data_IF_012022388827
#
_entry.id   IF_012022388827
#
_cell.length_a   1.000
_cell.length_b   1.000
_cell.length_c   1.000
_cell.angle_alpha   90.00
_cell.angle_beta   90.00
_cell.angle_gamma   90.00
#
_symmetry.space_group_name_H-M   'P 1'
#
loop_
_entity.id
_entity.type
_entity.pdbx_description
1 polymer ?
#
# COMPACT_ATOMS: atom_id res chain seq x y z
N UNK A 1 7.98 -48.40 4.03
CA UNK A 1 8.69 -47.97 5.41
C UNK A 1 7.58 -47.63 6.40
N UNK A 2 6.88 -46.09 6.82
CA UNK A 2 6.24 -45.49 7.51
C UNK A 2 4.65 -46.12 7.48
N UNK A 3 3.84 -46.92 6.27
CA UNK A 3 2.40 -47.07 6.88
C UNK A 3 3.04 -48.86 7.51
N UNK A 4 3.51 -49.65 7.24
CA UNK A 4 3.69 -50.59 7.86
C UNK A 4 4.50 -50.28 9.39
N UNK A 5 5.12 -49.28 9.73
CA UNK A 5 5.38 -48.76 11.38
C UNK A 5 3.88 -48.14 11.79
N UNK A 6 2.96 -47.68 11.08
CA UNK A 6 1.50 -47.65 11.49
C UNK A 6 0.40 -48.82 11.52
N UNK A 7 1.23 -49.40 10.81
CA UNK A 7 -0.16 -50.80 10.45
C UNK A 7 0.66 -51.32 11.86
N UNK A 8 1.75 -51.57 12.07
CA UNK A 8 2.23 -52.31 13.31
C UNK A 8 1.50 -51.70 14.87
N UNK A 9 1.70 -50.48 15.08
CA UNK A 9 1.32 -49.48 16.30
C UNK A 9 0.02 -49.15 16.25
N UNK A 10 -0.73 -49.02 15.22
CA UNK A 10 -2.46 -48.59 15.48
C UNK A 10 -3.11 -49.35 13.97
N UNK A 11 -3.04 -50.62 14.09
CA UNK A 11 -3.73 -50.48 12.63
C UNK A 11 -5.40 -50.22 12.59
N UNK A 12 -5.70 -50.12 13.38
CA UNK A 12 -7.43 -49.12 13.21
C UNK A 12 -7.14 -48.10 12.56
N UNK A 13 -5.80 -47.40 11.85
CA UNK A 13 -5.62 -45.94 11.11
C UNK A 13 -5.00 -46.58 9.68
N UNK A 14 -6.30 -46.12 8.93
CA UNK A 14 -5.69 -46.41 7.43
C UNK A 14 -4.95 -45.20 7.26
N UNK A 15 -3.27 -44.92 7.13
CA UNK A 15 -2.91 -44.30 6.36
C UNK A 15 -3.24 -43.75 5.16
N UNK A 16 -3.26 -42.97 4.15
CA UNK A 16 -3.96 -42.28 3.07
C UNK A 16 -2.72 -41.59 2.53
N UNK A 17 -1.77 -41.65 2.02
CA UNK A 17 -0.44 -40.91 1.64
C UNK A 17 -0.87 -39.82 0.52
N UNK A 18 -1.74 -38.80 0.40
CA UNK A 18 -1.40 -37.90 -0.51
C UNK A 18 -0.50 -37.02 -1.02
N UNK A 19 0.23 -37.58 -1.90
CA UNK A 19 1.44 -36.78 -2.66
C UNK A 19 0.56 -35.62 -3.22
N UNK A 20 1.50 -34.64 -2.57
CA UNK A 20 1.17 -32.76 -3.05
C UNK A 20 1.55 -32.96 -4.54
N UNK A 21 0.80 -32.72 -5.50
CA UNK A 21 1.55 -32.25 -6.88
C UNK A 21 2.96 -31.37 -6.91
N UNK A 22 4.52 -31.36 -7.62
CA UNK A 22 5.04 -30.82 -7.75
C UNK A 22 4.71 -29.64 -8.10
N UNK A 23 5.17 -28.28 -7.60
CA UNK A 23 4.67 -26.58 -8.17
C UNK A 23 5.20 -26.65 -9.40
N UNK A 24 4.39 -25.66 -10.04
CA UNK A 24 3.84 -25.83 -11.16
C UNK A 24 5.38 -25.40 -11.89
N UNK A 25 6.03 -25.26 -13.04
CA UNK A 25 6.72 -24.52 -13.57
C UNK A 25 7.00 -23.26 -13.64
N UNK A 26 6.00 -22.65 -13.38
CA UNK A 26 5.35 -21.06 -12.77
C UNK A 26 6.61 -20.71 -11.76
N UNK A 27 6.74 -21.89 -10.57
CA UNK A 27 7.31 -21.45 -9.19
C UNK A 27 9.08 -21.54 -9.35
N UNK A 28 9.43 -21.88 -10.70
CA UNK A 28 10.41 -21.65 -11.48
C UNK A 28 11.25 -20.30 -11.80
N UNK A 29 9.89 -19.55 -12.48
CA UNK A 29 10.70 -18.37 -13.54
C UNK A 29 9.34 -17.29 -13.10
N UNK A 30 10.25 -16.83 -11.84
CA UNK A 30 9.35 -14.78 -11.54
C UNK A 30 9.29 -14.58 -12.90
N UNK A 31 7.82 -14.59 -13.02
CA UNK A 31 7.39 -14.14 -14.69
C UNK A 31 7.30 -12.58 -14.96
N UNK A 32 7.78 -11.70 -13.37
CA UNK A 32 7.09 -10.53 -13.46
C UNK A 32 8.67 -9.73 -12.68
N UNK A 33 9.15 -8.88 -12.61
CA UNK A 33 10.30 -8.24 -12.46
C UNK A 33 9.83 -7.93 -10.67
N UNK A 34 10.38 -8.10 -9.84
CA UNK A 34 10.49 -7.26 -8.49
C UNK A 34 9.58 -5.89 -8.14
N UNK A 35 8.58 -6.34 -7.50
CA UNK A 35 7.86 -4.66 -7.75
C UNK A 35 9.27 -3.95 -6.55
N UNK A 36 9.50 -2.61 -6.95
CA UNK A 36 10.32 -1.70 -5.81
C UNK A 36 9.09 -1.58 -4.97
N UNK A 37 9.95 -1.24 -3.11
CA UNK A 37 9.52 -1.13 -2.42
C UNK A 37 8.23 0.03 -1.89
N UNK A 38 8.60 1.41 -2.43
CA UNK A 38 7.54 2.41 -2.61
C UNK A 38 6.44 2.30 -3.75
N UNK A 39 6.61 1.53 -4.36
CA UNK A 39 5.63 0.91 -5.59
C UNK A 39 4.46 -0.08 -5.38
N UNK A 40 5.22 -0.48 -3.47
CA UNK A 40 3.96 -1.65 -3.46
C UNK A 40 3.02 -1.37 -2.64
N UNK A 41 1.71 -1.76 -2.97
CA UNK A 41 0.34 -2.00 -2.37
C UNK A 41 0.23 -3.33 -1.53
N UNK A 42 -1.33 -2.85 -0.31
CA UNK A 42 -1.55 -3.64 0.23
C UNK A 42 -0.90 -4.77 1.29
N UNK A 43 -0.07 -3.18 2.05
CA UNK A 43 1.03 -3.32 2.83
C UNK A 43 1.45 -2.56 4.06
N UNK A 44 1.36 -3.33 5.46
CA UNK A 44 2.01 -2.55 6.68
C UNK A 44 3.27 -2.67 6.62
N UNK A 45 3.22 -1.08 6.85
CA UNK A 45 4.72 -0.57 7.04
C UNK A 45 5.12 0.26 8.60
N UNK A 46 6.14 0.65 8.64
CA UNK A 46 6.74 1.41 9.83
C UNK A 46 7.51 2.82 8.91
N UNK A 47 7.09 3.72 9.54
CA UNK A 47 8.45 4.93 9.30
C UNK A 47 8.91 5.10 10.40
N UNK A 48 10.19 5.67 10.54
CA UNK A 48 10.82 6.13 11.99
C UNK A 48 11.18 7.34 11.43
N UNK A 49 11.61 8.56 12.93
CA UNK A 49 11.88 9.99 12.43
C UNK A 49 13.32 9.80 12.50
N UNK A 50 14.11 10.30 11.63
CA UNK A 50 15.41 10.27 11.50
C UNK A 50 16.17 11.34 12.79
N UNK A 51 15.29 11.99 13.65
CA UNK A 51 16.27 12.29 14.68
C UNK A 51 15.90 12.22 16.09
N UNK A 52 14.74 11.42 16.15
CA UNK A 52 14.37 10.81 17.35
C UNK A 52 13.70 9.10 17.21
N UNK A 53 13.99 8.20 18.49
CA UNK A 53 13.30 6.65 18.30
C UNK A 53 12.04 7.29 18.40
N UNK A 54 11.08 7.67 17.35
CA UNK A 54 9.97 8.17 17.81
C UNK A 54 9.49 7.18 15.84
N UNK A 55 8.77 6.13 16.32
CA UNK A 55 7.99 5.34 15.23
C UNK A 55 6.61 5.45 14.90
N UNK A 56 6.09 5.15 13.48
CA UNK A 56 4.91 5.06 12.98
C UNK A 56 4.63 3.97 12.52
N UNK A 57 3.62 3.62 12.59
CA UNK A 57 3.08 2.38 12.09
C UNK A 57 1.68 2.55 11.11
N UNK A 58 1.58 2.36 10.37
CA UNK A 58 0.60 2.49 8.99
C UNK A 58 0.40 1.22 8.15
N UNK A 59 -0.56 1.61 7.65
CA UNK A 59 -1.43 0.53 6.29
C UNK A 59 -1.25 1.49 4.79
N UNK A 60 -1.28 0.73 3.82
CA UNK A 60 -1.79 0.91 2.60
C UNK A 60 -2.65 0.21 1.37
N UNK A 61 -3.70 0.10 1.19
CA UNK A 61 -3.78 -0.33 0.14
C UNK A 61 -4.02 0.47 -1.27
N UNK A 62 -3.09 1.43 -1.17
CA UNK A 62 -2.80 1.84 -2.37
C UNK A 62 -1.12 2.03 -2.44
N UNK A 63 -0.33 1.85 -3.99
CA UNK A 63 1.10 1.79 -3.68
C UNK A 63 1.70 2.97 -2.20
N UNK A 64 2.42 2.77 -1.47
CA UNK A 64 3.07 3.25 -0.42
C UNK A 64 3.88 4.31 -0.81
N UNK A 65 4.40 4.93 -1.89
CA UNK A 65 4.70 6.06 -2.02
C UNK A 65 3.71 7.25 -2.00
N UNK A 66 2.41 6.71 -2.87
CA UNK A 66 1.10 7.68 -2.40
C UNK A 66 0.67 8.16 -0.97
N UNK A 67 0.58 6.78 0.21
CA UNK A 67 0.63 6.81 1.18
C UNK A 67 1.54 7.79 1.67
N UNK A 68 2.78 7.58 1.38
CA UNK A 68 4.19 8.61 2.63
C UNK A 68 3.85 10.03 1.80
N UNK A 69 3.60 10.16 0.21
CA UNK A 69 3.56 11.75 0.00
C UNK A 69 1.74 12.16 0.54
N UNK A 70 0.91 11.34 1.23
CA UNK A 70 0.10 12.05 1.55
C UNK A 70 0.06 12.21 3.20
N UNK A 71 1.30 11.92 3.60
CA UNK A 71 2.00 12.10 4.61
C UNK A 71 2.59 13.35 4.98
N UNK A 72 3.59 13.81 3.72
CA UNK A 72 4.70 14.82 4.09
C UNK A 72 5.47 14.80 3.18
N UNK A 73 5.83 13.48 2.23
CA UNK A 73 7.19 13.01 1.80
C UNK A 73 7.10 13.64 0.11
N UNK A 74 8.18 13.86 -0.23
CA UNK A 74 8.60 14.60 -1.51
C UNK A 74 8.12 13.30 -2.50
N UNK A 75 7.62 13.59 -3.98
CA UNK A 75 7.47 12.80 -5.00
C UNK A 75 8.99 12.50 -5.65
N UNK A 76 10.11 14.01 -5.53
CA UNK A 76 11.07 14.02 -6.31
C UNK A 76 11.92 12.98 -5.42
N UNK A 77 11.85 12.64 -4.06
CA UNK A 77 12.66 11.78 -3.60
C UNK A 77 12.43 10.38 -4.36
N UNK A 78 11.36 9.97 -4.37
CA UNK A 78 11.22 8.36 -4.82
C UNK A 78 11.61 8.52 -6.05
N UNK A 79 11.13 8.90 -7.36
CA UNK A 79 11.24 8.70 -8.67
C UNK A 79 13.30 8.96 -9.32
N UNK A 80 13.61 9.18 -8.67
CA UNK A 80 15.21 9.31 -8.18
C UNK A 80 15.92 7.67 -8.04
N UNK A 81 14.50 6.74 -7.42
CA UNK A 81 15.25 5.55 -7.38
C UNK A 81 15.36 4.42 -8.44
N UNK A 82 13.48 4.43 -9.50
CA UNK A 82 13.56 3.88 -10.41
C UNK A 82 13.60 4.39 -11.84
N UNK A 83 14.75 5.20 -11.55
CA UNK A 83 15.69 5.69 -12.96
C UNK A 83 16.98 4.38 -13.18
N UNK A 84 16.04 3.54 -14.30
CA UNK A 84 17.58 2.84 -14.81
C UNK A 84 18.50 3.30 -15.40
N UNK A 85 19.43 2.60 -15.31
CA UNK A 85 20.61 3.12 -16.01
C UNK A 85 20.56 3.56 -17.11
N UNK A 86 20.28 4.64 -17.94
CA UNK A 86 20.79 4.98 -19.57
C UNK A 86 21.82 3.88 -19.19
N UNK A 87 22.09 3.39 -20.07
CA UNK A 87 23.01 2.63 -20.98
C UNK A 87 23.84 4.19 -21.38
N UNK A 88 24.62 4.33 -20.47
CA UNK A 88 25.56 5.42 -20.75
C UNK A 88 26.72 4.95 -22.23
N UNK A 89 26.07 6.29 -23.17
CA UNK A 89 26.42 6.01 -24.51
C UNK A 89 28.18 6.40 -24.53
N UNK A 90 28.83 5.20 -24.77
CA UNK A 90 30.03 5.34 -25.05
C UNK A 90 30.31 6.42 -25.73
N UNK A 91 31.35 7.77 -25.34
CA UNK A 91 31.44 8.50 -26.34
C UNK A 91 32.46 8.38 -27.48
N UNK A 92 31.73 8.04 -28.31
CA UNK A 92 32.78 7.49 -29.80
C UNK A 92 32.73 9.10 -30.50
N UNK A 93 34.14 9.72 -29.64
CA UNK A 93 34.47 11.15 -30.53
C UNK A 93 34.66 10.47 -31.79
N UNK A 94 33.93 11.15 -32.41
CA UNK A 94 34.02 11.83 -33.50
C UNK A 94 33.50 12.79 -34.21
N UNK A 95 34.57 14.09 -34.61
CA UNK A 95 34.30 15.11 -35.24
C UNK A 95 33.25 15.50 -36.47
N UNK A 96 32.65 17.01 -36.31
CA UNK A 96 32.37 17.78 -37.92
C UNK A 96 31.25 17.21 -38.58
N UNK A 97 30.08 17.82 -38.38
CA UNK A 97 29.27 18.43 -39.53
C UNK A 97 28.20 17.75 -40.27
N UNK A 98 26.79 17.83 -39.48
CA UNK A 98 25.95 18.30 -40.40
C UNK A 98 25.05 19.05 -39.85
N UNK A 99 25.24 20.66 -40.12
CA UNK A 99 23.90 21.98 -40.20
C UNK A 99 22.92 21.34 -40.97
N UNK A 100 21.85 21.12 -40.53
CA UNK A 100 20.48 21.42 -40.94
C UNK A 100 19.19 21.26 -40.41
N UNK A 101 18.47 22.38 -39.97
CA UNK A 101 16.37 22.54 -39.98
C UNK A 101 16.42 22.41 -38.73
N UNK A 102 16.79 23.27 -38.12
CA UNK A 102 15.89 23.84 -36.69
C UNK A 102 14.70 24.46 -38.02
N UNK A 103 13.45 23.52 -37.48
CA UNK A 103 12.37 24.24 -37.68
C UNK A 103 10.56 23.29 -37.37
N UNK A 104 10.13 23.70 -36.72
CA UNK A 104 8.74 23.25 -36.49
C UNK A 104 8.65 21.82 -36.83
N UNK A 105 7.39 21.48 -35.43
CA UNK A 105 6.71 20.38 -35.68
C UNK A 105 5.64 20.81 -34.63
N UNK A 106 5.07 22.04 -33.83
CA UNK A 106 3.42 22.17 -33.79
C UNK A 106 2.79 21.19 -34.76
N UNK A 107 1.65 20.54 -33.83
CA UNK A 107 0.72 19.44 -34.58
C UNK A 107 0.67 18.69 -35.01
N UNK A 108 0.68 17.11 -34.45
CA UNK A 108 -0.23 16.34 -34.90
C UNK A 108 -1.10 15.27 -33.95
N UNK A 109 -2.44 15.70 -34.40
CA UNK A 109 -2.93 14.91 -34.38
C UNK A 109 -3.21 13.36 -34.78
N UNK A 110 -3.44 12.50 -33.97
CA UNK A 110 -3.09 11.01 -33.83
C UNK A 110 -4.96 10.82 -34.79
N UNK A 111 -4.49 9.99 -35.99
CA UNK A 111 -6.18 9.46 -36.79
C UNK A 111 -6.54 8.09 -35.71
N UNK A 112 -8.06 8.37 -36.07
CA UNK A 112 -9.13 7.51 -35.39
C UNK A 112 -9.40 6.02 -36.25
N UNK A 113 -8.80 4.52 -35.92
CA UNK A 113 -8.75 3.77 -36.68
C UNK A 113 -10.53 3.30 -36.45
N UNK A 114 -11.37 3.61 -37.45
CA UNK A 114 -12.48 3.02 -37.78
C UNK A 114 -12.67 1.07 -37.44
N UNK A 115 -13.28 1.18 -36.82
CA UNK A 115 -14.69 -0.48 -37.32
C UNK A 115 -16.14 -0.34 -37.53
N UNK A 116 -16.10 -0.94 -38.27
CA UNK A 116 -17.48 -1.02 -38.99
C UNK A 116 -18.62 -1.63 -37.94
N UNK A 117 -19.97 -1.04 -37.77
CA UNK A 117 -20.86 -2.15 -36.80
C UNK A 117 -22.32 -3.26 -37.24
N UNK A 118 -21.71 -4.03 -36.13
CA UNK A 118 -23.45 -4.82 -35.78
C UNK A 118 -23.26 -5.17 -34.44
N UNK A 119 -24.59 -5.33 -34.08
CA UNK A 119 -26.24 -5.11 -34.31
C UNK A 119 -26.94 -5.26 -33.07
N UNK A 120 -28.08 -5.45 -33.47
CA UNK A 120 -28.91 -4.29 -32.48
C UNK A 120 -29.64 -4.88 -31.38
N UNK A 121 -29.58 -4.48 -29.95
CA UNK A 121 -30.76 -5.34 -28.75
C UNK A 121 -29.59 -5.74 -27.48
N UNK A 122 -29.66 -4.95 -25.70
CA UNK A 122 -31.09 -4.65 -25.29
C UNK A 122 -30.64 -3.95 -24.77
N UNK A 123 -31.82 -2.55 -24.46
CA UNK A 123 -32.12 -1.72 -23.73
C UNK A 123 -32.33 -2.22 -22.31
N UNK A 124 -31.66 -2.27 -20.69
CA UNK A 124 -31.97 -1.64 -19.52
C UNK A 124 -31.04 -1.00 -19.09
N UNK A 125 -31.33 -0.11 -17.72
CA UNK A 125 -32.56 0.22 -17.67
C UNK A 125 -32.08 1.14 -16.63
N UNK A 126 -32.52 2.68 -16.89
CA UNK A 126 -32.45 4.01 -15.40
C UNK A 126 -33.39 3.77 -14.63
N UNK A 127 -33.08 3.52 -13.43
CA UNK A 127 -33.99 4.11 -12.21
C UNK A 127 -32.93 3.53 -10.96
N UNK A 128 -33.06 4.43 -9.87
CA UNK A 128 -34.29 5.68 -9.80
C UNK A 128 -33.60 6.62 -8.88
N UNK A 129 -33.24 7.56 -8.41
CA UNK A 129 -33.74 8.51 -7.35
C UNK A 129 -34.87 8.10 -6.31
N UNK A 130 -34.35 7.61 -5.17
CA UNK A 130 -35.72 7.38 -3.86
C UNK A 130 -35.79 8.55 -2.98
N UNK A 131 -36.41 8.94 -3.09
CA UNK A 131 -36.46 10.42 -2.24
C UNK A 131 -36.39 9.91 -0.35
N UNK A 132 -35.45 9.68 0.80
CA UNK A 132 -35.88 9.27 1.46
C UNK A 132 -36.53 10.84 1.93
N UNK A 133 -37.43 10.69 3.27
CA UNK A 133 -38.38 11.44 4.21
C UNK A 133 -37.68 11.52 5.40
N UNK A 134 -37.72 13.18 5.93
CA UNK A 134 -37.56 13.56 6.93
C UNK A 134 -38.00 12.50 8.10
N UNK A 135 -37.29 12.54 9.12
CA UNK A 135 -37.75 12.23 10.49
C UNK A 135 -36.41 13.07 11.61
N UNK A 136 -37.42 13.97 12.31
CA UNK A 136 -36.77 15.04 13.35
C UNK A 136 -36.60 14.38 14.69
N UNK A 137 -35.45 14.40 15.04
CA UNK A 137 -35.01 14.34 16.20
C UNK A 137 -34.32 15.65 16.88
N UNK A 138 -34.58 16.72 18.21
CA UNK A 138 -34.26 17.41 18.44
C UNK A 138 -33.26 17.02 19.86
N UNK A 139 -32.02 17.68 19.93
CA UNK A 139 -31.39 17.50 21.11
C UNK A 139 -30.23 18.96 21.18
N UNK A 140 -30.23 19.72 21.71
CA UNK A 140 -29.44 21.06 22.54
C UNK A 140 -28.96 21.59 21.43
N UNK A 141 -29.21 22.65 20.92
CA UNK A 141 -28.51 24.05 20.68
C UNK A 141 -27.61 24.50 21.55
N UNK A 142 -26.06 24.41 21.55
CA UNK A 142 -24.81 24.82 22.18
C UNK A 142 -24.55 26.13 20.96
N UNK A 143 -25.12 27.43 21.39
CA UNK A 143 -24.24 28.56 20.81
C UNK A 143 -22.95 28.80 20.44
N UNK A 144 -21.42 28.74 19.99
CA UNK A 144 -20.42 29.28 19.97
C UNK A 144 -20.65 30.30 18.83
N UNK A 145 -19.79 31.24 18.69
CA UNK A 145 -20.02 32.43 17.73
C UNK A 145 -18.54 31.98 16.42
N UNK A 146 -18.89 32.07 15.61
CA UNK A 146 -18.15 33.20 14.18
C UNK A 146 -16.84 33.16 14.09
N UNK A 147 -17.09 32.89 12.72
CA UNK A 147 -15.70 33.02 11.89
C UNK A 147 -14.50 31.85 12.20
N UNK A 148 -15.24 30.73 11.30
CA UNK A 148 -14.29 29.45 10.61
C UNK A 148 -13.49 29.52 9.16
N UNK A 149 -12.01 29.46 9.74
CA UNK A 149 -11.46 30.30 8.87
C UNK A 149 -11.19 29.22 7.46
N UNK A 150 -10.61 29.44 6.51
CA UNK A 150 -10.46 28.50 5.35
C UNK A 150 -9.64 27.06 5.44
N UNK A 151 -10.54 26.31 4.99
CA UNK A 151 -9.64 24.75 4.57
C UNK A 151 -9.04 24.30 5.32
N UNK A 152 -8.68 24.20 6.60
CA UNK A 152 -7.44 23.53 7.30
C UNK A 152 -7.41 21.97 6.78
N UNK A 153 -7.01 21.10 6.05
CA UNK A 153 -6.84 20.07 6.10
C UNK A 153 -6.23 19.32 6.95
N UNK A 154 -6.87 18.58 7.84
CA UNK A 154 -6.58 17.88 8.96
C UNK A 154 -4.86 16.83 8.32
N UNK A 155 -3.88 18.17 9.44
CA UNK A 155 -2.33 17.50 9.37
C UNK A 155 -2.33 15.60 9.79
N UNK A 156 -2.12 15.06 9.43
CA UNK A 156 -1.65 13.60 9.92
C UNK A 156 -0.54 13.21 10.53
N UNK A 157 -0.80 12.74 11.65
CA UNK A 157 0.37 13.11 12.84
C UNK A 157 1.79 12.73 12.44
N UNK A 158 2.32 12.16 11.60
CA UNK A 158 3.47 12.40 10.56
C UNK A 158 3.76 13.79 10.68
N UNK A 159 3.08 14.62 9.46
CA UNK A 159 2.62 16.01 8.97
C UNK A 159 3.20 16.58 10.70
N UNK A 160 2.44 16.60 11.22
CA UNK A 160 1.94 16.75 12.45
C UNK A 160 3.70 16.98 13.78
N UNK A 161 3.88 15.90 13.83
CA UNK A 161 5.38 15.84 14.27
C UNK A 161 6.51 16.27 13.84
N UNK A 162 6.33 16.70 12.54
CA UNK A 162 7.37 17.24 11.69
C UNK A 162 6.99 18.73 12.00
N UNK A 163 5.92 18.92 11.82
CA UNK A 163 5.41 20.83 12.40
C UNK A 163 5.98 20.94 13.95
N UNK A 164 5.89 19.60 14.79
CA UNK A 164 5.63 20.67 15.75
C UNK A 164 7.31 20.40 16.69
N UNK A 165 7.91 19.69 15.89
CA UNK A 165 9.13 18.97 16.20
C UNK A 165 10.67 19.82 15.61
N UNK A 166 9.92 20.20 14.14
CA UNK A 166 11.24 19.99 13.18
C UNK A 166 12.01 19.40 12.57
N UNK A 167 11.38 17.80 13.49
CA UNK A 167 12.03 16.99 12.99
C UNK A 167 11.78 16.22 11.42
N UNK A 168 12.78 15.66 10.81
CA UNK A 168 12.38 14.63 9.53
C UNK A 168 12.50 13.37 9.95
N UNK A 169 11.09 12.87 8.67
CA UNK A 169 10.83 11.09 8.75
C UNK A 169 11.78 10.51 7.53
N UNK A 170 12.07 9.31 7.95
CA UNK A 170 13.13 8.69 6.74
C UNK A 170 12.42 8.12 5.73
N UNK A 171 11.32 8.70 5.52
CA UNK A 171 10.63 8.34 3.73
C UNK A 171 11.39 7.25 2.85
N UNK A 172 12.75 7.19 3.09
CA UNK A 172 13.06 6.20 2.18
C UNK A 172 13.61 5.11 2.88
N UNK A 173 13.67 4.53 3.94
CA UNK A 173 14.12 3.25 5.00
C UNK A 173 12.51 3.23 5.31
N UNK A 174 11.51 4.05 5.08
CA UNK A 174 10.41 2.78 6.04
C UNK A 174 10.30 1.11 5.74
N UNK A 175 10.37 0.92 6.93
CA UNK A 175 10.19 -1.20 7.02
C UNK A 175 8.79 -1.29 5.80
N UNK A 176 8.76 -2.34 5.47
CA UNK A 176 7.78 -3.52 5.00
C UNK A 176 7.49 -4.14 6.28
N UNK A 177 6.95 -4.28 6.88
CA UNK A 177 6.22 -5.49 8.22
C UNK A 177 5.49 -6.56 7.50
N UNK A 178 4.17 -6.54 6.93
CA UNK A 178 3.41 -7.79 6.07
C UNK A 178 3.16 -7.10 4.92
N UNK A 179 2.47 -8.19 4.21
CA UNK A 179 1.58 -8.04 3.30
C UNK A 179 0.72 -8.56 3.40
N UNK A 180 -0.73 -8.52 2.86
CA UNK A 180 -1.82 -9.05 2.55
C UNK A 180 -2.75 -8.47 1.60
N UNK A 181 -3.18 -9.16 0.52
CA UNK A 181 -4.33 -8.98 -0.42
C UNK A 181 -5.61 -9.04 0.01
N UNK A 182 -5.96 -9.41 1.03
CA UNK A 182 -7.62 -9.13 2.02
C UNK A 182 -7.22 -7.73 3.00
N UNK A 183 -8.02 -6.94 2.68
CA UNK A 183 -7.77 -5.38 3.20
C UNK A 183 -8.34 -5.88 4.93
N UNK A 184 -9.37 -6.55 5.34
CA UNK A 184 -9.84 -7.24 6.45
C UNK A 184 -8.78 -7.92 6.96
N UNK A 185 -7.78 -8.51 6.43
CA UNK A 185 -6.71 -9.31 6.84
C UNK A 185 -5.57 -8.06 7.46
N UNK A 186 -5.50 -7.25 6.52
CA UNK A 186 -4.34 -6.35 6.25
C UNK A 186 -4.51 -5.37 7.82
N UNK A 187 -6.13 -5.08 8.07
CA UNK A 187 -6.47 -3.82 8.97
C UNK A 187 -6.29 -4.93 11.02
N UNK A 188 -6.15 -6.41 10.53
CA UNK A 188 -5.63 -7.28 11.43
C UNK A 188 -4.02 -6.87 12.10
N UNK A 189 -3.58 -7.14 10.77
CA UNK A 189 -2.33 -7.00 10.73
C UNK A 189 -2.17 -5.67 11.55
N UNK A 190 -2.08 -4.75 10.94
CA UNK A 190 -1.56 -3.16 11.43
C UNK A 190 -1.90 -3.09 12.96
N UNK A 191 -3.31 -3.35 13.40
CA UNK A 191 -3.54 -3.69 14.68
C UNK A 191 -2.93 -4.54 15.58
N UNK A 192 -2.28 -5.95 15.13
CA UNK A 192 -1.20 -6.80 15.69
C UNK A 192 -0.13 -6.02 16.23
N UNK A 193 0.50 -5.16 14.91
CA UNK A 193 1.99 -4.28 14.84
C UNK A 193 1.53 -3.63 16.43
N UNK A 194 0.32 -2.57 16.45
CA UNK A 194 0.78 -1.10 17.08
C UNK A 194 -0.05 -2.01 18.58
N UNK A 195 -0.61 -3.09 18.76
CA UNK A 195 -0.60 -3.22 19.78
C UNK A 195 0.13 -4.29 20.74
N UNK A 196 1.51 -4.79 19.46
CA UNK A 196 2.46 -5.32 20.37
C UNK A 196 3.76 -4.18 20.28
N UNK A 197 4.00 -3.21 19.93
CA UNK A 197 4.75 -2.51 19.85
C UNK A 197 4.52 -0.76 20.12
N UNK A 198 3.38 -0.54 20.42
CA UNK A 198 2.78 0.73 20.98
C UNK A 198 3.72 1.52 19.85
N UNK A 199 3.68 2.12 19.04
CA UNK A 199 4.53 2.72 18.57
C UNK A 199 4.14 4.35 18.88
N UNK A 200 5.29 5.30 18.99
CA UNK A 200 5.15 6.22 19.47
C UNK A 200 4.03 7.41 19.07
N UNK A 201 4.45 7.68 17.71
CA UNK A 201 3.79 8.49 16.84
C UNK A 201 1.95 7.93 16.18
N UNK A 202 1.39 6.44 16.62
CA UNK A 202 0.31 6.68 16.55
C UNK A 202 -0.54 7.15 17.84
N UNK A 203 -1.54 7.95 17.09
CA UNK A 203 -2.87 8.18 17.91
C UNK A 203 -3.95 6.95 18.31
N UNK A 204 -4.04 5.98 17.37
CA UNK A 204 -4.79 4.94 16.98
C UNK A 204 -4.38 3.42 17.83
N UNK A 205 -4.76 3.14 18.44
CA UNK A 205 -4.26 1.79 18.70
C UNK A 205 -5.00 0.61 18.71
N UNK A 206 -5.47 1.27 17.56
CA UNK A 206 -5.64 -0.22 16.46
C UNK A 206 -6.62 0.30 15.23
N UNK A 207 -6.90 -0.78 14.24
CA UNK A 207 -7.57 -0.43 12.90
C UNK A 207 -8.76 -0.82 12.76
N UNK A 208 -8.95 -2.09 13.49
CA UNK A 208 -9.92 -2.92 13.96
C UNK A 208 -10.35 -3.16 15.41
N UNK A 209 -11.24 -2.96 16.26
CA UNK A 209 -10.92 -3.80 17.60
C UNK A 209 -10.97 -4.68 17.74
N UNK A 210 -9.77 -5.03 18.57
CA UNK A 210 -9.65 -6.66 18.90
C UNK A 210 -10.19 -7.43 19.81
N UNK A 211 -10.95 -7.59 20.26
CA UNK A 211 -11.13 -8.81 21.47
C UNK A 211 -10.59 -9.99 21.28
N UNK A 212 -9.26 -10.12 21.47
CA UNK A 212 -8.24 -10.77 21.93
C UNK A 212 -8.41 -11.39 23.29
N UNK A 213 -8.73 -13.07 23.72
CA UNK A 213 -7.91 -13.37 24.89
C UNK A 213 -7.05 -12.53 25.74
N UNK A 214 -7.25 -12.44 27.55
CA UNK A 214 -6.23 -11.78 27.91
C UNK A 214 -4.37 -11.94 27.60
N UNK A 215 -3.81 -12.90 27.71
CA UNK A 215 -2.88 -13.26 26.37
C UNK A 215 -2.98 -12.21 25.41
N UNK A 216 -2.12 -11.22 25.09
CA UNK A 216 -1.48 -10.56 23.88
C UNK A 216 -0.94 -11.79 23.62
N UNK A 217 -0.66 -11.50 21.94
CA UNK A 217 0.50 -12.46 21.08
C UNK A 217 1.64 -11.82 21.07
N UNK A 218 2.68 -13.02 21.20
CA UNK A 218 3.76 -12.55 21.99
C UNK A 218 4.93 -11.84 20.65
N UNK A 219 5.19 -10.57 21.10
CA UNK A 219 6.22 -9.72 20.32
C UNK A 219 6.95 -10.58 19.55
N UNK A 220 7.75 -12.24 19.79
CA UNK A 220 8.37 -12.89 18.78
C UNK A 220 7.56 -13.18 17.51
N UNK A 221 6.34 -13.15 17.51
CA UNK A 221 5.55 -13.78 16.46
C UNK A 221 4.90 -12.32 15.89
N UNK A 222 5.85 -11.35 15.89
CA UNK A 222 4.64 -9.76 14.85
C UNK A 222 6.21 -9.30 14.83
N UNK A 223 6.65 -9.00 13.38
CA UNK A 223 7.37 -8.07 13.24
C UNK A 223 7.81 -7.03 13.45
N UNK A 224 9.11 -6.93 13.80
CA UNK A 224 9.50 -5.70 14.97
C UNK A 224 9.95 -4.24 13.96
N UNK A 225 9.01 -3.17 14.01
CA UNK A 225 8.63 -2.19 13.78
C UNK A 225 10.35 -1.46 13.75
N UNK A 226 11.03 -1.19 14.65
CA UNK A 226 12.57 -0.81 14.79
C UNK A 226 13.91 -1.63 14.23
N UNK A 227 13.21 -2.70 13.69
CA UNK A 227 14.26 -3.56 13.13
C UNK A 227 15.06 -4.76 14.20
#
# INVERSE_FOLDING_TARGET
KIKHLADKIRPDIDLWFILKPLPPSQHFFQTKDPIPKHLQSEIVYSAKCGNCNHNYVGKTERQSVRRLCEHGASKEEFDKCDAYPLDTEVEEDDSESRDRVRQSHSKRRTKRLQTQPLTPGVRRSSRLLAKAHTVDNPVSKTKCTDEVDKDTKEKSTLARHESETGHMVDWMNFKILWNDKNPYRLHIKESLVIKAYEPSLNLTTHSIPMIVYPESLPRNLVPDPNG
#
